data_IF_544641478873
#
_entry.id   IF_544641478873
#
_cell.length_a   1.000
_cell.length_b   1.000
_cell.length_c   1.000
_cell.angle_alpha   90.00
_cell.angle_beta   90.00
_cell.angle_gamma   90.00
#
_symmetry.space_group_name_H-M   'P 1'
#
loop_
_entity.id
_entity.type
_entity.pdbx_description
1 polymer ?
#
# COMPACT_ATOMS: atom_id res chain seq x y z
N UNK A 1 -49.95 -66.34 -17.69
CA UNK A 1 -50.05 -64.94 -18.51
C UNK A 1 -48.15 -65.28 -18.83
N UNK A 2 -47.67 -65.06 -19.56
CA UNK A 2 -47.59 -64.10 -20.93
C UNK A 2 -47.49 -62.46 -20.19
N UNK A 3 -47.02 -61.41 -20.90
CA UNK A 3 -45.82 -61.71 -21.47
C UNK A 3 -44.58 -60.83 -21.42
N UNK A 4 -43.81 -61.15 -21.85
CA UNK A 4 -42.28 -60.12 -23.11
C UNK A 4 -41.71 -59.23 -22.51
N UNK A 5 -40.65 -58.65 -22.18
CA UNK A 5 -39.39 -58.21 -22.87
C UNK A 5 -39.51 -57.38 -23.89
N UNK A 6 -38.84 -56.00 -23.23
CA UNK A 6 -38.40 -54.69 -24.40
C UNK A 6 -37.44 -54.23 -23.33
N UNK A 7 -35.41 -53.28 -23.72
CA UNK A 7 -35.49 -53.24 -25.03
C UNK A 7 -34.31 -52.64 -23.98
N UNK A 8 -32.91 -52.26 -24.77
CA UNK A 8 -32.30 -53.07 -25.88
C UNK A 8 -30.49 -52.57 -25.90
N UNK A 9 -29.59 -53.50 -26.71
CA UNK A 9 -28.12 -53.67 -26.90
C UNK A 9 -27.33 -52.40 -25.93
N UNK A 10 -26.54 -53.04 -25.53
CA UNK A 10 -25.21 -52.65 -25.29
C UNK A 10 -24.37 -53.02 -26.63
N UNK A 11 -23.82 -52.56 -27.27
CA UNK A 11 -23.09 -52.45 -28.73
C UNK A 11 -21.49 -52.20 -28.25
N UNK A 12 -20.75 -52.92 -28.98
CA UNK A 12 -19.23 -52.59 -29.57
C UNK A 12 -19.28 -53.27 -30.72
N UNK A 13 -18.26 -53.03 -31.76
CA UNK A 13 -17.08 -53.17 -32.04
C UNK A 13 -15.92 -52.01 -32.22
N UNK A 14 -14.93 -51.61 -32.65
CA UNK A 14 -14.20 -50.61 -32.48
C UNK A 14 -13.78 -50.66 -34.57
N UNK A 15 -13.16 -49.92 -35.50
CA UNK A 15 -12.69 -49.38 -36.22
C UNK A 15 -11.99 -47.94 -36.41
N UNK A 16 -10.60 -48.13 -36.85
CA UNK A 16 -9.07 -46.96 -36.50
C UNK A 16 -9.49 -46.22 -37.43
N UNK A 17 -9.11 -44.70 -37.74
CA UNK A 17 -8.16 -43.81 -38.42
C UNK A 17 -7.83 -42.70 -37.38
N UNK A 18 -6.67 -42.21 -37.52
CA UNK A 18 -5.64 -42.18 -38.99
C UNK A 18 -4.19 -42.05 -37.76
N UNK A 19 -2.95 -42.99 -38.03
CA UNK A 19 -1.91 -42.47 -37.81
C UNK A 19 -1.03 -41.08 -38.35
N UNK A 20 -0.09 -40.29 -37.39
CA UNK A 20 0.72 -39.30 -37.78
C UNK A 20 1.92 -39.45 -36.41
N UNK A 21 2.95 -39.07 -36.82
CA UNK A 21 4.56 -39.34 -35.98
C UNK A 21 4.22 -38.23 -34.79
N UNK A 22 4.86 -38.03 -33.75
CA UNK A 22 5.48 -39.39 -32.92
C UNK A 22 6.68 -38.95 -32.00
N UNK A 23 7.57 -39.96 -31.83
CA UNK A 23 8.83 -39.53 -30.88
C UNK A 23 8.18 -38.95 -29.42
N UNK A 24 8.79 -40.00 -28.37
CA UNK A 24 8.87 -39.87 -27.12
C UNK A 24 9.88 -39.28 -26.27
N UNK A 25 9.71 -38.67 -25.32
CA UNK A 25 10.64 -38.01 -24.44
C UNK A 25 9.43 -37.90 -22.97
N UNK A 26 9.99 -38.49 -22.15
CA UNK A 26 9.75 -38.11 -20.43
C UNK A 26 10.10 -36.64 -20.49
N UNK A 27 9.26 -35.65 -19.66
CA UNK A 27 9.65 -34.73 -18.77
C UNK A 27 8.66 -33.66 -18.06
N UNK A 28 8.77 -33.85 -16.75
CA UNK A 28 7.95 -33.09 -15.80
C UNK A 28 7.33 -31.95 -15.94
N UNK A 29 6.11 -31.63 -15.37
CA UNK A 29 5.26 -30.41 -16.07
C UNK A 29 5.26 -29.01 -15.60
N UNK A 30 5.52 -28.11 -16.51
CA UNK A 30 4.68 -26.63 -16.02
C UNK A 30 4.03 -26.04 -16.93
N UNK A 31 2.57 -25.61 -17.01
CA UNK A 31 2.36 -24.76 -18.08
C UNK A 31 2.85 -24.02 -18.47
N UNK A 32 2.76 -23.41 -19.58
CA UNK A 32 3.81 -22.24 -20.19
C UNK A 32 2.60 -20.81 -20.51
N UNK A 33 2.90 -19.57 -19.73
CA UNK A 33 2.56 -18.15 -20.21
C UNK A 33 3.86 -17.32 -20.98
N UNK A 34 4.06 -17.19 -22.28
CA UNK A 34 4.49 -16.57 -23.02
C UNK A 34 5.87 -16.14 -22.78
N UNK A 35 6.87 -16.08 -23.78
CA UNK A 35 8.40 -15.88 -23.81
C UNK A 35 8.89 -14.68 -24.17
N UNK A 36 9.40 -14.25 -23.23
CA UNK A 36 9.95 -12.98 -23.46
C UNK A 36 11.45 -12.96 -23.15
N UNK A 37 11.92 -12.68 -24.47
CA UNK A 37 13.39 -12.77 -23.98
C UNK A 37 14.31 -11.09 -23.43
N UNK A 38 14.35 -11.75 -22.02
CA UNK A 38 15.47 -10.56 -21.12
C UNK A 38 16.78 -11.35 -20.81
N UNK A 39 17.84 -10.92 -21.08
CA UNK A 39 18.96 -11.06 -20.91
C UNK A 39 19.10 -11.40 -19.31
N UNK A 40 20.04 -12.33 -18.13
CA UNK A 40 19.79 -12.08 -16.75
C UNK A 40 20.73 -11.14 -16.77
N UNK A 41 20.36 -10.29 -15.97
CA UNK A 41 21.53 -9.00 -15.12
C UNK A 41 21.01 -9.30 -13.46
N UNK A 42 20.90 -9.71 -12.47
CA UNK A 42 20.73 -9.58 -11.20
C UNK A 42 21.36 -8.68 -10.44
N UNK A 43 20.37 -7.51 -10.68
CA UNK A 43 20.22 -6.58 -9.54
C UNK A 43 18.88 -5.84 -9.59
N UNK A 44 18.14 -6.13 -9.27
CA UNK A 44 16.38 -5.61 -9.35
C UNK A 44 16.19 -6.03 -7.98
N UNK A 45 16.37 -5.04 -6.75
CA UNK A 45 15.65 -5.37 -5.54
C UNK A 45 14.50 -4.85 -5.38
N UNK A 46 13.61 -6.15 -5.65
CA UNK A 46 12.40 -6.80 -5.60
C UNK A 46 11.44 -5.31 -4.57
N UNK A 47 11.32 -4.46 -5.61
CA UNK A 47 10.63 -3.25 -5.07
C UNK A 47 8.94 -3.89 -4.97
N UNK A 48 8.16 -3.80 -3.85
CA UNK A 48 6.86 -4.65 -3.77
C UNK A 48 6.13 -3.95 -4.51
N UNK A 49 5.09 -3.82 -4.99
CA UNK A 49 4.23 -3.22 -5.82
C UNK A 49 3.11 -2.00 -3.95
N UNK A 50 2.75 -1.19 -4.65
CA UNK A 50 2.82 -0.61 -3.43
C UNK A 50 0.96 -1.46 -2.61
N UNK A 51 0.30 -1.87 -3.17
CA UNK A 51 -0.74 -3.12 -2.89
C UNK A 51 -0.41 -4.40 -2.46
N UNK A 52 0.74 -4.52 -3.10
CA UNK A 52 1.70 -5.48 -2.04
C UNK A 52 2.09 -5.38 -0.53
N UNK A 53 2.72 -4.02 -0.87
CA UNK A 53 3.27 -3.70 0.49
C UNK A 53 2.19 -2.98 1.44
N UNK A 54 0.74 -2.26 0.80
CA UNK A 54 -0.37 -2.52 1.84
C UNK A 54 -0.89 -3.47 2.32
N UNK A 55 -1.06 -4.88 1.31
CA UNK A 55 -1.40 -5.99 1.91
C UNK A 55 -0.31 -6.80 3.05
N UNK A 56 1.09 -6.56 3.01
CA UNK A 56 1.95 -7.46 3.75
C UNK A 56 1.82 -6.57 5.22
N UNK A 57 1.51 -5.16 5.01
CA UNK A 57 1.18 -4.16 5.71
C UNK A 57 0.13 -5.00 7.16
N UNK A 58 -1.60 -4.72 6.21
CA UNK A 58 -2.37 -5.35 6.83
C UNK A 58 -2.17 -6.98 7.25
N UNK A 59 -1.45 -7.41 6.72
CA UNK A 59 -1.15 -8.97 7.32
C UNK A 59 -0.29 -9.22 8.50
N UNK A 60 0.66 -8.39 8.40
CA UNK A 60 1.77 -8.08 9.79
C UNK A 60 1.16 -7.44 10.78
N UNK A 61 0.30 -6.31 10.81
CA UNK A 61 -0.34 -5.66 11.80
C UNK A 61 -1.52 -6.71 12.44
N UNK A 62 -2.33 -7.81 11.71
CA UNK A 62 -3.20 -8.60 12.20
C UNK A 62 -2.31 -9.82 13.23
N UNK A 63 -0.45 -9.95 12.51
CA UNK A 63 -0.32 -11.09 13.02
C UNK A 63 -0.13 -10.42 15.20
N UNK A 64 0.43 -9.31 15.10
CA UNK A 64 0.18 -8.59 16.50
C UNK A 64 -1.31 -8.55 17.22
N UNK A 65 -1.84 -9.18 16.76
CA UNK A 65 -3.60 -9.12 17.18
C UNK A 65 -4.14 -7.65 16.93
N UNK A 66 -3.80 -6.88 15.76
CA UNK A 66 -4.34 -5.25 15.09
C UNK A 66 -5.20 -6.08 14.17
N UNK A 67 -6.13 -6.22 14.81
CA UNK A 67 -7.38 -6.33 13.56
C UNK A 67 -7.80 -5.00 12.42
N UNK A 68 -6.95 -5.29 11.04
CA UNK A 68 -7.20 -4.08 10.34
C UNK A 68 -8.10 -4.80 9.12
N UNK A 69 -8.80 -4.49 7.73
CA UNK A 69 -9.35 -4.68 7.35
C UNK A 69 -8.08 -4.62 5.73
N UNK A 70 -8.13 -5.32 5.03
CA UNK A 70 -6.97 -5.27 3.98
C UNK A 70 -7.56 -3.62 2.86
N UNK A 71 -6.43 -4.10 1.92
CA UNK A 71 -6.56 -2.25 1.53
C UNK A 71 -7.24 -2.25 0.32
N UNK A 72 -8.58 -1.31 0.18
CA UNK A 72 -9.39 -1.38 -0.73
C UNK A 72 -8.31 -0.62 -1.80
N UNK A 73 -8.81 -1.54 -3.18
CA UNK A 73 -7.73 -1.18 -4.52
C UNK A 73 -8.69 0.24 -5.01
N UNK A 74 -9.69 0.48 -4.82
CA UNK A 74 -10.05 1.70 -5.01
C UNK A 74 -10.06 3.00 -4.32
N UNK A 75 -9.16 2.82 -3.05
CA UNK A 75 -9.09 3.67 -1.98
C UNK A 75 -7.45 3.17 -1.65
N UNK A 76 -6.55 3.28 -2.30
CA UNK A 76 -5.93 3.25 -2.11
C UNK A 76 -4.60 3.98 -0.76
N UNK A 77 -3.75 3.50 -0.16
CA UNK A 77 -3.27 3.84 1.24
C UNK A 77 -4.33 4.25 2.52
N UNK A 78 -5.77 3.97 2.70
CA UNK A 78 -7.06 4.18 3.34
C UNK A 78 -6.86 2.68 4.09
N UNK A 79 -6.34 2.52 5.41
CA UNK A 79 -6.66 1.43 6.08
C UNK A 79 -7.45 1.59 7.50
N UNK A 80 -8.63 0.46 7.39
CA UNK A 80 -9.66 0.71 7.96
C UNK A 80 -9.22 -0.25 8.99
N UNK A 81 -8.68 0.50 10.56
CA UNK A 81 -8.35 -0.50 11.85
C UNK A 81 -10.02 -0.71 12.35
N UNK A 82 -10.12 -1.87 12.70
CA UNK A 82 -11.29 -2.51 14.06
C UNK A 82 -10.77 -2.80 14.89
N UNK A 83 -10.94 -2.27 15.59
CA UNK A 83 -10.62 -2.41 17.88
C UNK A 83 -11.36 -1.45 18.63
N UNK A 84 -11.89 -2.03 19.61
CA UNK A 84 -12.30 -1.70 20.53
C UNK A 84 -11.41 -1.08 21.71
N UNK A 85 -11.41 -0.76 22.65
CA UNK A 85 -11.02 0.45 23.70
C UNK A 85 -10.07 -0.69 23.82
N UNK A 86 -8.99 -0.45 23.93
CA UNK A 86 -7.63 -1.00 24.10
C UNK A 86 -6.62 -1.21 23.38
N UNK A 87 -6.83 -1.28 21.92
CA UNK A 87 -6.15 -1.57 20.50
C UNK A 87 -5.06 -0.61 20.43
N UNK A 88 -4.62 0.56 21.25
CA UNK A 88 -3.57 1.42 20.73
C UNK A 88 -2.41 1.21 21.35
N UNK A 89 -2.08 0.28 22.60
CA UNK A 89 -0.52 0.00 22.82
C UNK A 89 -0.12 -1.40 21.96
N UNK A 90 -1.23 -2.18 21.42
CA UNK A 90 -0.68 -3.10 20.18
C UNK A 90 -0.23 -2.55 18.78
N UNK A 91 -1.18 -1.26 18.78
CA UNK A 91 -1.05 -0.94 17.53
C UNK A 91 0.32 -0.02 17.33
N UNK A 92 1.14 0.62 18.34
CA UNK A 92 2.05 0.83 18.22
C UNK A 92 3.53 -0.05 18.58
N UNK A 93 3.16 -0.92 19.33
CA UNK A 93 4.13 -1.93 18.78
C UNK A 93 4.11 -2.43 17.37
N UNK A 94 3.03 -3.19 16.75
CA UNK A 94 2.43 -3.60 15.34
C UNK A 94 2.64 -2.63 14.42
N UNK A 95 2.75 -1.55 14.58
CA UNK A 95 3.32 -0.44 13.29
C UNK A 95 4.96 -0.44 13.63
N UNK A 96 5.39 -0.23 14.71
CA UNK A 96 6.70 -0.20 14.59
C UNK A 96 7.60 -1.62 14.13
N UNK A 97 7.11 -2.93 14.50
CA UNK A 97 7.57 -4.43 13.89
C UNK A 97 6.94 -4.12 12.10
N UNK A 98 5.59 -3.34 11.71
CA UNK A 98 5.88 -3.79 10.50
C UNK A 98 5.95 -2.18 9.63
N UNK A 99 6.51 -1.61 9.89
CA UNK A 99 7.23 0.12 9.35
C UNK A 99 7.65 -0.13 8.45
N UNK A 100 8.15 -1.06 7.88
CA UNK A 100 8.71 -1.32 6.47
C UNK A 100 8.12 -1.53 5.47
N UNK A 101 7.11 -1.89 5.83
CA UNK A 101 5.57 -2.13 4.88
C UNK A 101 4.48 -1.19 4.65
N UNK A 102 4.43 -0.59 5.43
CA UNK A 102 3.85 1.24 6.31
C UNK A 102 4.90 2.10 4.99
N UNK A 103 5.93 1.82 5.26
CA UNK A 103 6.79 2.77 3.80
C UNK A 103 6.44 2.38 2.84
N UNK A 104 7.26 1.14 2.22
CA UNK A 104 6.36 0.72 0.99
C UNK A 104 4.98 0.97 0.33
N UNK A 105 4.54 0.64 1.13
CA UNK A 105 2.68 1.00 0.36
C UNK A 105 2.26 2.37 0.62
N UNK A 106 3.25 3.46 0.79
CA UNK A 106 2.52 4.77 0.79
C UNK A 106 2.00 5.58 2.10
N UNK A 107 1.93 4.10 2.99
CA UNK A 107 0.86 4.30 4.25
C UNK A 107 1.54 5.31 5.12
N UNK A 108 2.25 5.35 5.53
CA UNK A 108 3.69 6.26 6.34
C UNK A 108 3.94 7.33 5.65
N UNK A 109 4.08 8.56 7.13
CA UNK A 109 4.82 10.14 6.43
C UNK A 109 5.56 10.03 6.10
N UNK A 110 5.99 9.62 4.45
CA UNK A 110 7.03 10.14 3.75
C UNK A 110 8.03 11.18 4.22
N UNK A 111 9.62 10.83 3.91
CA UNK A 111 9.98 12.23 4.85
C UNK A 111 9.99 13.07 3.24
N UNK A 112 10.08 14.40 3.98
CA UNK A 112 10.13 15.36 2.69
C UNK A 112 11.21 15.11 2.46
N UNK A 113 10.54 15.49 1.23
CA UNK A 113 12.24 15.93 -0.34
C UNK A 113 12.99 17.13 0.11
N UNK A 114 14.42 17.68 -0.07
CA UNK A 114 14.73 18.60 0.36
C UNK A 114 13.83 20.13 -0.01
N UNK A 115 13.02 19.88 -1.58
CA UNK A 115 12.36 21.44 -1.98
C UNK A 115 11.43 21.43 -0.85
N UNK A 116 10.82 20.47 -0.39
CA UNK A 116 9.34 20.08 0.47
C UNK A 116 9.76 20.73 2.15
N UNK A 117 11.24 20.80 2.16
CA UNK A 117 11.59 20.78 3.72
C UNK A 117 12.32 22.75 3.46
N UNK A 118 12.51 22.95 2.47
CA UNK A 118 12.52 24.06 2.28
C UNK A 118 11.55 24.98 2.23
N UNK A 119 10.63 24.34 1.38
CA UNK A 119 9.14 25.16 1.64
C UNK A 119 8.29 25.19 2.97
N UNK A 120 8.33 24.00 3.84
CA UNK A 120 8.09 24.13 4.94
C UNK A 120 8.86 24.72 6.07
N UNK A 121 10.09 25.38 6.05
CA UNK A 121 11.47 26.07 6.25
C UNK A 121 11.01 27.46 6.21
N UNK A 122 10.24 28.08 4.80
CA UNK A 122 9.37 29.36 4.55
C UNK A 122 8.08 29.69 5.02
N UNK A 123 7.31 28.61 5.19
CA UNK A 123 6.21 28.62 6.15
C UNK A 123 6.47 29.14 7.50
N UNK A 124 7.91 28.07 8.23
CA UNK A 124 8.09 28.32 9.35
C UNK A 124 8.36 29.84 9.63
N UNK A 125 9.34 30.64 8.74
CA UNK A 125 9.61 31.73 8.76
C UNK A 125 8.39 32.36 8.68
N UNK A 126 7.71 32.55 7.63
CA UNK A 126 6.58 33.68 7.49
C UNK A 126 5.18 33.86 8.96
N UNK A 127 5.24 32.41 9.75
CA UNK A 127 4.74 32.32 10.94
C UNK A 127 5.22 33.40 12.26
N UNK A 128 6.49 33.09 12.14
CA UNK A 128 7.42 33.98 12.54
C UNK A 128 7.70 35.34 12.27
N UNK A 129 7.34 35.73 11.33
CA UNK A 129 7.38 37.22 10.91
C UNK A 129 5.82 38.06 11.38
N UNK A 130 4.47 36.92 11.99
CA UNK A 130 3.46 37.12 12.47
C UNK A 130 3.36 36.95 14.08
N UNK A 131 4.68 36.51 14.11
CA UNK A 131 4.80 36.90 15.95
C UNK A 131 4.88 35.40 16.58
N UNK A 132 4.14 34.13 15.62
CA UNK A 132 4.44 32.92 16.52
C UNK A 132 5.45 32.35 16.52
N UNK A 133 5.84 31.67 17.52
CA UNK A 133 7.03 30.50 17.96
C UNK A 133 7.08 29.48 16.67
N UNK A 134 6.88 29.48 15.11
CA UNK A 134 6.88 28.37 15.26
C UNK A 134 8.60 28.23 14.39
N UNK A 135 9.27 26.25 14.96
CA UNK A 135 10.26 26.40 15.03
C UNK A 135 10.74 25.48 13.78
N UNK A 136 11.87 25.71 12.68
CA UNK A 136 11.71 25.11 11.49
C UNK A 136 12.05 23.42 11.77
N UNK A 137 11.38 23.14 10.59
CA UNK A 137 11.47 21.42 10.56
C UNK A 137 12.33 20.93 10.46
N UNK A 138 12.43 19.65 11.51
CA UNK A 138 13.40 18.37 11.12
C UNK A 138 12.98 17.65 9.87
N UNK A 139 14.53 16.67 9.70
CA UNK A 139 14.86 16.06 8.83
C UNK A 139 13.28 14.71 8.22
N UNK A 140 12.70 14.62 9.29
CA UNK A 140 11.26 13.61 9.29
C UNK A 140 9.84 14.88 8.85
N UNK A 141 9.74 16.08 8.29
CA UNK A 141 9.33 16.99 8.19
C UNK A 141 8.02 17.64 9.32
N UNK A 142 8.60 17.16 10.43
CA UNK A 142 8.02 17.83 11.81
C UNK A 142 7.97 19.16 11.99
N UNK A 143 7.36 20.36 11.88
CA UNK A 143 6.86 21.17 11.92
C UNK A 143 6.11 21.27 13.82
N UNK A 144 6.69 21.84 14.00
CA UNK A 144 6.38 22.13 16.09
C UNK A 144 6.38 24.12 16.05
N UNK A 145 5.16 24.28 16.79
CA UNK A 145 4.29 26.01 16.77
C UNK A 145 4.08 25.91 17.75
N UNK A 146 4.50 26.88 18.80
CA UNK A 146 4.11 27.36 19.73
C UNK A 146 2.92 29.01 20.03
N UNK A 147 2.21 29.39 20.22
CA UNK A 147 1.10 30.22 20.18
C UNK A 147 1.51 31.09 21.60
N UNK A 148 1.91 32.47 21.64
CA UNK A 148 1.74 33.26 22.82
C UNK A 148 0.81 33.83 23.40
N UNK A 149 1.06 33.27 25.19
CA UNK A 149 0.46 33.54 25.66
C UNK A 149 -0.21 35.32 26.12
N UNK A 150 -1.71 34.81 25.81
CA UNK A 150 -2.64 36.35 25.60
C UNK A 150 -2.74 36.78 23.93
N UNK A 151 -1.86 35.93 23.12
CA UNK A 151 -2.20 36.25 21.97
C UNK A 151 -3.57 35.57 21.46
N UNK A 152 -4.40 36.97 20.87
CA UNK A 152 -5.60 36.33 20.12
C UNK A 152 -5.57 35.15 18.71
N UNK A 153 -6.95 34.42 19.14
CA UNK A 153 -6.75 32.90 18.19
C UNK A 153 -7.04 33.74 16.37
N UNK A 154 -7.47 34.58 16.70
CA UNK A 154 -8.06 35.00 15.04
C UNK A 154 -6.79 35.67 14.41
N UNK A 155 -5.88 36.35 15.06
CA UNK A 155 -4.49 36.50 14.62
C UNK A 155 -3.68 35.45 14.13
N UNK A 156 -3.78 34.30 14.76
CA UNK A 156 -2.76 32.78 14.43
C UNK A 156 -3.59 32.33 13.15
N UNK A 157 -4.85 32.08 13.21
CA UNK A 157 -5.67 32.07 11.99
C UNK A 157 -5.61 32.23 10.49
N UNK A 158 -5.26 34.22 11.18
CA UNK A 158 -5.01 35.02 9.82
C UNK A 158 -3.55 34.78 9.40
N UNK A 159 -2.87 34.63 10.33
CA UNK A 159 -1.33 34.55 10.01
C UNK A 159 -1.18 33.07 9.46
N UNK A 160 -1.78 32.30 9.84
CA UNK A 160 -1.92 30.39 9.37
C UNK A 160 -2.52 30.81 7.22
N UNK A 161 -3.90 31.64 7.06
CA UNK A 161 -4.15 31.67 5.96
C UNK A 161 -2.98 32.75 5.43
N UNK A 162 -2.38 33.72 5.73
CA UNK A 162 -1.77 34.37 4.73
C UNK A 162 -0.29 34.14 4.15
N UNK A 163 0.46 33.58 5.73
CA UNK A 163 1.46 32.35 5.13
C UNK A 163 1.11 31.72 3.79
N UNK A 164 -0.32 30.63 4.46
CA UNK A 164 -0.78 29.42 3.25
C UNK A 164 -1.29 30.33 1.92
N UNK A 165 -1.38 31.42 1.97
CA UNK A 165 -2.16 32.31 0.46
C UNK A 165 -0.12 32.80 -0.12
N UNK A 166 0.40 33.31 0.40
CA UNK A 166 1.59 33.64 0.30
C UNK A 166 2.63 32.39 -0.57
N UNK A 167 2.06 31.38 -0.13
CA UNK A 167 3.09 29.68 -0.35
C UNK A 167 1.79 29.03 -0.91
N UNK A 168 1.10 28.97 -2.02
CA UNK A 168 0.26 27.95 -1.86
C UNK A 168 1.20 26.37 -2.71
N UNK A 169 2.20 26.61 -3.16
CA UNK A 169 3.18 25.49 -3.63
C UNK A 169 3.92 23.85 -2.29
N UNK A 170 3.01 24.84 -1.00
CA UNK A 170 2.96 23.95 -0.23
C UNK A 170 1.77 23.06 0.06
N UNK A 171 0.68 23.04 -0.46
CA UNK A 171 -0.56 22.81 0.05
C UNK A 171 -0.88 21.57 -1.44
N UNK A 172 0.06 21.33 -1.48
CA UNK A 172 0.17 19.62 -2.67
C UNK A 172 1.02 19.17 -2.15
#
# INVERSE_FOLDING_TARGET
MRTRTLFAAALLPAVLTLAACGNDAKNDGVASVNGGKASGTASAKATLSQEEAQLKFAQCMRKYGVQVSDPDPNNPGKITVKGDKGSGAKMDEAQKNCQQYLQAGGMGKRKPTAKELDQMVKMAQCLREHGLDAKDPGPDGGMRMSVKEGMDPKKVEQAQKECQQKYPEIRQ
#
